data_IF_234834263003
#
_entry.id   IF_234834263003
#
_cell.length_a   1.000
_cell.length_b   1.000
_cell.length_c   1.000
_cell.angle_alpha   90.00
_cell.angle_beta   90.00
_cell.angle_gamma   90.00
#
_symmetry.space_group_name_H-M   'P 1'
#
loop_
_entity.id
_entity.type
_entity.pdbx_description
1 polymer ?
#
# COMPACT_ATOMS: atom_id res chain seq x y z
N UNK A 1 5.34 -23.28 20.86
CA UNK A 1 5.04 -22.16 21.65
C UNK A 1 6.08 -21.23 20.83
N UNK A 2 5.40 -19.74 20.48
CA UNK A 2 6.42 -18.73 19.64
C UNK A 2 8.05 -18.31 20.50
N UNK A 3 9.11 -18.54 19.94
CA UNK A 3 9.96 -18.53 19.93
C UNK A 3 10.54 -17.13 19.38
N UNK A 4 11.84 -16.40 19.97
CA UNK A 4 12.41 -14.91 19.45
C UNK A 4 13.06 -15.54 18.69
N UNK A 5 12.84 -14.96 16.99
CA UNK A 5 13.71 -15.04 15.91
C UNK A 5 13.85 -13.41 15.63
N UNK A 6 15.72 -13.60 15.83
CA UNK A 6 16.49 -12.74 15.97
C UNK A 6 17.72 -13.00 14.83
N UNK A 7 18.74 -11.66 14.42
CA UNK A 7 19.48 -11.89 13.28
C UNK A 7 21.01 -11.37 14.43
N UNK A 8 22.09 -12.51 14.02
CA UNK A 8 23.51 -12.54 14.68
C UNK A 8 24.06 -10.94 13.75
N UNK A 9 25.42 -10.63 14.80
CA UNK A 9 25.72 -9.47 13.69
C UNK A 9 26.43 -9.55 12.69
N UNK A 10 26.47 -11.38 12.33
CA UNK A 10 26.52 -11.49 10.79
C UNK A 10 25.62 -11.51 9.83
N UNK A 11 24.37 -10.85 10.76
CA UNK A 11 23.15 -11.71 9.83
C UNK A 11 22.36 -12.66 9.82
N UNK A 12 22.99 -13.87 10.34
CA UNK A 12 22.08 -15.29 10.88
C UNK A 12 21.40 -14.95 11.20
N UNK A 13 20.51 -15.51 11.32
CA UNK A 13 18.77 -16.17 11.65
C UNK A 13 19.38 -16.97 13.15
N UNK A 14 18.55 -16.69 13.99
CA UNK A 14 19.02 -18.16 15.17
C UNK A 14 17.53 -17.52 15.86
N UNK A 15 16.86 -18.93 16.48
CA UNK A 15 16.00 -18.86 17.74
C UNK A 15 16.31 -18.75 19.71
N UNK A 16 16.02 -18.15 19.75
CA UNK A 16 16.34 -18.05 20.79
C UNK A 16 15.36 -18.75 21.81
N UNK A 17 16.96 -19.51 22.96
CA UNK A 17 16.05 -20.55 23.92
C UNK A 17 14.86 -20.94 24.30
N UNK A 18 14.82 -19.53 24.89
CA UNK A 18 13.77 -19.35 26.26
C UNK A 18 13.14 -17.78 26.51
N UNK A 19 13.44 -17.16 25.36
CA UNK A 19 12.25 -16.38 25.02
C UNK A 19 11.23 -16.01 24.01
N UNK A 20 10.11 -15.86 24.63
CA UNK A 20 8.53 -16.02 23.71
C UNK A 20 8.76 -14.86 23.05
N UNK A 21 8.99 -14.76 21.17
CA UNK A 21 8.35 -13.51 20.94
C UNK A 21 7.14 -12.63 21.30
N UNK A 22 7.47 -11.46 20.83
CA UNK A 22 6.87 -9.90 21.53
C UNK A 22 6.46 -9.69 20.24
N UNK A 23 5.63 -9.21 20.13
CA UNK A 23 5.33 -7.90 18.73
C UNK A 23 4.45 -6.37 19.10
N UNK A 24 4.72 -5.43 18.37
CA UNK A 24 4.11 -4.45 18.81
C UNK A 24 2.91 -3.94 17.83
N UNK A 25 1.80 -3.66 18.97
CA UNK A 25 0.68 -2.58 18.02
C UNK A 25 0.83 -0.83 18.60
N UNK A 26 1.41 -0.16 18.02
CA UNK A 26 1.71 1.30 18.24
C UNK A 26 2.35 1.09 19.60
N UNK A 27 2.23 1.99 20.57
CA UNK A 27 2.65 1.98 21.99
C UNK A 27 2.56 0.61 22.68
N UNK A 28 2.20 -0.26 22.51
CA UNK A 28 1.85 -1.39 23.52
C UNK A 28 2.84 -2.68 22.68
N UNK A 29 3.36 -3.09 23.57
CA UNK A 29 4.20 -4.42 23.51
C UNK A 29 3.31 -5.65 23.95
N UNK A 30 2.81 -6.65 22.68
CA UNK A 30 2.44 -7.64 23.04
C UNK A 30 2.67 -8.96 22.86
N UNK A 31 2.00 -10.26 23.01
CA UNK A 31 1.75 -11.29 22.41
C UNK A 31 1.42 -11.53 21.02
N UNK A 32 1.82 -11.58 19.56
CA UNK A 32 0.97 -11.49 18.17
C UNK A 32 -0.54 -12.73 18.91
N UNK A 33 -1.37 -12.24 18.72
CA UNK A 33 -2.68 -13.12 18.35
C UNK A 33 -2.86 -14.60 17.54
N UNK A 34 -2.12 -14.62 16.25
CA UNK A 34 -2.09 -15.43 15.35
C UNK A 34 -1.23 -15.20 14.29
N UNK A 35 0.20 -16.10 14.38
CA UNK A 35 0.89 -16.49 12.99
C UNK A 35 0.83 -17.32 11.97
N UNK A 36 0.90 -17.07 10.51
CA UNK A 36 0.82 -17.54 9.54
C UNK A 36 2.46 -18.41 9.23
N UNK A 37 2.40 -19.32 7.93
CA UNK A 37 3.96 -19.18 7.54
C UNK A 37 3.83 -18.08 6.88
N UNK A 38 5.16 -18.14 6.56
CA UNK A 38 5.45 -17.13 5.67
C UNK A 38 5.44 -17.31 3.93
N UNK A 39 4.50 -16.56 3.90
CA UNK A 39 3.74 -16.71 2.16
C UNK A 39 5.00 -16.36 1.10
N UNK A 40 4.84 -16.78 0.16
CA UNK A 40 5.94 -17.41 -1.02
C UNK A 40 6.12 -16.03 -1.64
N UNK A 41 7.10 -14.91 -1.32
CA UNK A 41 7.70 -13.61 -1.85
C UNK A 41 7.92 -13.09 -0.66
N UNK A 42 7.82 -13.60 0.51
CA UNK A 42 8.13 -12.65 1.66
C UNK A 42 9.90 -12.82 1.24
N UNK A 43 10.17 -11.60 2.01
CA UNK A 43 11.06 -11.43 2.10
C UNK A 43 11.75 -11.10 3.89
N UNK A 44 12.96 -11.51 4.37
CA UNK A 44 13.21 -11.69 6.06
C UNK A 44 14.14 -10.21 5.99
N UNK A 45 13.75 -9.25 6.86
CA UNK A 45 15.07 -8.42 7.32
C UNK A 45 15.36 -7.75 8.25
N UNK A 46 17.08 -8.25 8.70
CA UNK A 46 17.29 -7.38 10.11
C UNK A 46 17.10 -6.34 10.31
N UNK A 47 17.11 -5.84 11.32
CA UNK A 47 17.11 -4.81 11.56
C UNK A 47 18.07 -3.63 12.39
N UNK A 48 18.86 -3.05 11.60
CA UNK A 48 20.11 -2.74 11.83
C UNK A 48 20.06 -1.68 12.87
N UNK A 49 20.52 -1.50 14.06
CA UNK A 49 20.56 -0.73 15.38
C UNK A 49 19.00 -0.63 16.05
N UNK A 50 18.84 -1.84 15.85
CA UNK A 50 17.28 -2.13 16.69
C UNK A 50 17.49 -3.52 17.39
N UNK A 51 17.74 -3.21 19.09
CA UNK A 51 17.72 -4.61 19.58
C UNK A 51 16.54 -5.14 19.81
N UNK A 52 16.46 -6.59 19.81
CA UNK A 52 15.14 -7.84 19.47
C UNK A 52 15.32 -7.66 20.94
N UNK A 53 13.38 -7.61 21.15
CA UNK A 53 13.12 -7.51 23.02
C UNK A 53 12.18 -9.18 22.56
N UNK A 54 11.86 -9.42 23.98
CA UNK A 54 11.37 -11.00 23.77
C UNK A 54 10.69 -11.28 25.28
N UNK A 55 10.05 -11.45 25.74
CA UNK A 55 9.15 -12.15 27.00
C UNK A 55 9.51 -13.85 27.53
N UNK A 56 10.71 -13.18 28.86
CA UNK A 56 10.74 -14.40 29.62
C UNK A 56 9.73 -15.05 30.27
N UNK A 57 10.06 -16.20 31.11
CA UNK A 57 8.91 -16.93 31.62
C UNK A 57 8.58 -16.36 32.94
N UNK A 58 9.20 -15.22 33.04
CA UNK A 58 8.67 -14.62 34.18
C UNK A 58 7.27 -13.45 33.76
N UNK A 59 7.58 -13.59 32.81
CA UNK A 59 6.16 -12.83 32.06
C UNK A 59 7.05 -11.48 31.90
N UNK A 60 8.02 -10.72 31.77
CA UNK A 60 8.30 -9.61 31.85
C UNK A 60 9.18 -9.73 30.10
N UNK A 61 9.05 -8.34 29.89
CA UNK A 61 9.76 -7.87 28.53
C UNK A 61 10.89 -7.40 28.54
N UNK A 62 11.73 -8.21 28.16
CA UNK A 62 13.58 -7.96 28.04
C UNK A 62 14.08 -7.94 26.89
N UNK A 63 15.01 -7.02 27.09
CA UNK A 63 16.02 -7.01 26.04
C UNK A 63 16.70 -7.83 25.92
N UNK A 64 17.06 -8.08 24.32
CA UNK A 64 18.16 -9.47 24.06
C UNK A 64 20.18 -8.97 24.62
N UNK A 65 20.34 -9.53 25.59
CA UNK A 65 21.29 -9.31 25.47
C UNK A 65 22.62 -9.84 24.88
N UNK A 66 22.70 -9.77 23.66
CA UNK A 66 23.96 -11.04 22.78
C UNK A 66 24.11 -9.03 22.16
N UNK A 67 25.52 -8.92 22.11
CA UNK A 67 26.32 -7.89 21.35
C UNK A 67 26.01 -7.87 19.50
N UNK A 68 25.83 -6.99 19.10
CA UNK A 68 25.59 -7.12 17.37
C UNK A 68 23.68 -7.92 17.29
N UNK A 69 23.52 -8.52 18.03
CA UNK A 69 21.74 -8.80 17.60
C UNK A 69 21.02 -7.92 17.15
N UNK A 70 19.88 -8.40 15.92
CA UNK A 70 19.46 -7.51 15.45
C UNK A 70 17.90 -8.19 15.17
N UNK A 71 17.06 -7.18 15.39
CA UNK A 71 15.46 -7.51 15.71
C UNK A 71 15.20 -7.90 14.08
N UNK A 72 14.64 -8.60 13.73
CA UNK A 72 14.21 -9.67 12.44
C UNK A 72 12.77 -8.75 11.89
N UNK A 73 12.51 -8.67 11.07
CA UNK A 73 11.24 -8.68 10.38
C UNK A 73 10.90 -9.35 8.96
N UNK A 74 9.46 -9.37 8.19
CA UNK A 74 9.06 -9.46 7.14
C UNK A 74 8.71 -8.69 6.33
N UNK A 75 8.91 -8.92 5.32
CA UNK A 75 8.15 -7.74 4.37
C UNK A 75 7.34 -9.00 3.20
N UNK A 76 5.38 -8.62 3.46
CA UNK A 76 5.20 -8.97 2.39
C UNK A 76 4.20 -9.21 1.32
N UNK A 77 4.76 -10.01 0.68
CA UNK A 77 3.98 -9.55 -0.86
C UNK A 77 2.87 -9.07 -0.82
N UNK A 78 2.06 -8.48 -2.27
CA UNK A 78 0.21 -8.06 -1.73
C UNK A 78 0.04 -8.82 -1.77
N UNK A 79 -1.12 -8.21 -1.03
CA UNK A 79 -2.51 -9.12 -0.54
C UNK A 79 -2.59 -9.28 0.82
N UNK A 80 -1.37 -9.15 1.36
CA UNK A 80 -1.91 -9.60 2.74
C UNK A 80 -1.09 -8.36 3.25
N UNK A 81 -2.36 -8.31 4.64
CA UNK A 81 -2.15 -7.70 5.83
C UNK A 81 -1.56 -7.94 7.09
N UNK A 82 -0.49 -7.22 7.48
CA UNK A 82 0.31 -7.00 8.32
C UNK A 82 -0.76 -6.71 9.85
N UNK A 83 -0.64 -7.50 10.84
CA UNK A 83 -1.38 -7.79 11.93
C UNK A 83 -0.62 -7.31 13.15
N UNK A 84 0.70 -7.29 13.01
CA UNK A 84 1.30 -6.86 13.92
C UNK A 84 2.85 -6.28 13.54
N UNK A 85 3.07 -5.33 14.47
CA UNK A 85 4.28 -4.48 14.20
C UNK A 85 5.69 -5.04 14.92
N UNK A 86 7.27 -5.85 14.28
CA UNK A 86 8.36 -5.94 15.19
C UNK A 86 8.30 -5.59 16.25
N UNK A 87 8.66 -6.03 17.65
CA UNK A 87 9.10 -5.38 18.40
C UNK A 87 10.44 -5.37 18.89
N UNK A 88 10.88 -4.16 19.05
CA UNK A 88 11.96 -3.90 19.43
C UNK A 88 12.86 -2.78 20.27
N UNK A 89 13.80 -2.52 20.88
CA UNK A 89 14.70 -1.26 21.18
C UNK A 89 15.12 -0.31 20.21
N UNK A 90 15.51 0.59 19.96
CA UNK A 90 16.38 1.00 19.98
C UNK A 90 17.90 1.05 20.35
N UNK A 91 18.81 0.89 19.55
CA UNK A 91 20.46 0.44 20.44
C UNK A 91 21.23 1.73 21.18
N UNK A 92 20.73 3.10 20.98
CA UNK A 92 20.94 4.80 21.42
C UNK A 92 21.97 4.86 20.60
N UNK A 93 22.57 4.76 19.47
CA UNK A 93 23.39 5.11 18.72
C UNK A 93 22.80 5.74 17.38
N UNK A 94 22.38 6.53 17.65
CA UNK A 94 21.56 7.09 16.63
C UNK A 94 20.92 6.00 15.09
N UNK A 95 20.64 5.71 15.41
CA UNK A 95 19.78 4.49 14.75
C UNK A 95 19.14 4.77 13.74
N UNK A 96 19.45 4.91 12.04
CA UNK A 96 19.96 5.09 10.83
C UNK A 96 18.16 4.97 10.52
N UNK A 97 16.91 5.94 10.43
CA UNK A 97 15.47 5.63 9.97
C UNK A 97 15.43 4.27 9.11
N UNK A 98 14.47 3.25 9.34
CA UNK A 98 14.61 2.16 8.68
C UNK A 98 13.97 2.48 7.11
N UNK A 99 14.15 1.72 6.02
CA UNK A 99 14.11 2.27 4.67
C UNK A 99 12.46 1.91 4.85
N UNK A 100 11.71 2.82 3.74
CA UNK A 100 10.37 2.33 3.62
C UNK A 100 10.07 1.13 3.35
N UNK A 101 9.69 -0.01 4.20
CA UNK A 101 9.08 -0.75 3.85
C UNK A 101 7.79 -1.59 5.07
N UNK A 102 6.71 -2.67 5.01
CA UNK A 102 5.78 -2.69 5.80
C UNK A 102 6.36 -3.57 6.96
N UNK A 103 7.46 -3.79 7.41
CA UNK A 103 7.85 -4.86 8.35
C UNK A 103 6.98 -5.42 9.40
N UNK A 104 6.68 -6.86 9.47
CA UNK A 104 5.51 -7.58 9.94
C UNK A 104 6.29 -8.16 11.20
N UNK A 105 5.41 -8.46 12.49
CA UNK A 105 6.54 -9.21 13.00
C UNK A 105 6.24 -10.36 12.73
N UNK A 106 7.84 -11.37 13.12
CA UNK A 106 8.06 -12.56 13.12
C UNK A 106 8.63 -13.19 14.41
N UNK A 107 8.31 -14.62 14.70
CA UNK A 107 8.69 -15.71 15.49
C UNK A 107 8.75 -16.56 14.86
N UNK A 108 9.48 -17.63 15.79
CA UNK A 108 9.97 -19.15 15.31
C UNK A 108 8.83 -20.12 16.01
N UNK A 109 8.31 -20.99 15.08
CA UNK A 109 7.29 -21.76 15.96
C UNK A 109 7.96 -23.25 15.25
N UNK A 110 8.08 -23.82 16.21
CA UNK A 110 8.64 -25.51 15.70
C UNK A 110 9.94 -25.61 15.20
N UNK A 111 10.77 -24.45 15.51
CA UNK A 111 11.44 -24.21 14.18
C UNK A 111 11.59 -23.25 13.18
N UNK A 112 10.60 -22.96 12.57
CA UNK A 112 10.30 -22.17 11.41
C UNK A 112 9.91 -21.00 11.60
N UNK A 113 10.58 -19.97 11.04
CA UNK A 113 9.41 -18.83 10.59
C UNK A 113 8.25 -18.53 10.26
N UNK A 114 7.37 -17.93 11.40
CA UNK A 114 5.99 -17.46 10.64
C UNK A 114 6.08 -16.07 11.22
N UNK A 115 5.02 -15.37 10.32
CA UNK A 115 4.73 -13.98 10.53
C UNK A 115 3.38 -13.55 11.22
N UNK A 116 3.12 -12.41 11.33
CA UNK A 116 1.73 -12.08 12.22
C UNK A 116 1.46 -11.14 10.99
N UNK A 117 0.60 -12.20 9.97
CA UNK A 117 -0.12 -11.57 8.90
C UNK A 117 -1.55 -12.54 8.55
N UNK A 118 -2.41 -11.94 8.32
CA UNK A 118 -3.08 -12.27 7.33
C UNK A 118 -3.25 -12.20 5.95
N UNK A 119 -3.87 -12.95 5.24
CA UNK A 119 -4.18 -12.77 3.49
C UNK A 119 -5.87 -12.05 3.70
N UNK A 120 -5.72 -10.71 3.05
CA UNK A 120 -7.26 -10.18 2.55
C UNK A 120 -7.13 -9.87 1.09
N UNK A 121 -6.64 -10.54 -0.20
CA UNK A 121 -7.05 -10.81 -1.19
C UNK A 121 -6.15 -11.44 -2.08
N UNK A 122 -6.68 -12.03 -3.13
CA UNK A 122 -6.10 -12.99 -4.28
C UNK A 122 -6.43 -12.21 -5.78
N UNK A 123 -5.06 -12.19 -6.19
CA UNK A 123 -5.36 -11.53 -7.93
C UNK A 123 -4.02 -12.10 -8.54
N UNK A 124 -4.27 -13.08 -9.76
CA UNK A 124 -3.27 -13.53 -10.20
C UNK A 124 -2.35 -12.18 -11.24
N UNK A 125 -3.10 -11.48 -11.63
CA UNK A 125 -2.32 -10.15 -12.12
C UNK A 125 -1.13 -9.20 -11.25
N UNK A 126 -1.50 -9.71 -10.16
CA UNK A 126 -1.13 -9.17 -9.04
C UNK A 126 0.13 -10.25 -7.76
N UNK A 127 -0.12 -11.26 -8.34
CA UNK A 127 0.56 -12.25 -7.91
C UNK A 127 2.21 -12.25 -8.35
N UNK A 128 3.44 -12.29 -7.35
CA UNK A 128 4.48 -11.35 -8.15
C UNK A 128 5.33 -13.04 -8.37
N UNK A 129 5.05 -14.22 -8.23
CA UNK A 129 5.01 -15.49 -8.48
C UNK A 129 4.67 -15.87 -9.91
N UNK A 130 3.32 -15.48 -10.71
CA UNK A 130 3.14 -15.67 -11.40
C UNK A 130 4.14 -15.98 -13.08
N UNK A 131 3.94 -17.08 -13.90
CA UNK A 131 4.70 -17.91 -14.27
C UNK A 131 5.58 -16.96 -15.17
N UNK A 132 3.73 -15.85 -16.37
CA UNK A 132 4.31 -15.34 -17.07
C UNK A 132 5.24 -14.02 -16.62
N UNK A 133 5.15 -13.52 -15.65
CA UNK A 133 6.38 -12.71 -14.72
C UNK A 133 8.00 -13.19 -15.55
N UNK A 134 7.96 -14.41 -15.59
CA UNK A 134 9.70 -14.68 -15.87
C UNK A 134 9.85 -14.09 -17.60
N UNK A 135 8.60 -13.95 -18.29
CA UNK A 135 8.90 -13.44 -19.53
C UNK A 135 9.01 -12.25 -19.41
N UNK A 136 8.68 -11.29 -18.70
CA UNK A 136 9.07 -9.85 -18.25
C UNK A 136 9.62 -9.12 -19.38
N UNK A 137 11.24 -9.62 -19.63
CA UNK A 137 12.21 -8.59 -20.55
C UNK A 137 11.63 -9.32 -22.14
N UNK A 138 11.50 -9.98 -22.40
CA UNK A 138 10.79 -10.12 -23.72
C UNK A 138 9.45 -9.60 -24.38
N UNK A 139 8.39 -8.90 -23.19
CA UNK A 139 7.71 -8.84 -23.00
C UNK A 139 7.94 -7.31 -23.29
N UNK A 140 9.17 -6.43 -22.54
CA UNK A 140 9.35 -5.19 -22.90
C UNK A 140 9.96 -4.67 -24.09
N UNK A 141 10.69 -5.37 -24.61
CA UNK A 141 11.18 -5.74 -26.35
C UNK A 141 10.10 -5.30 -26.91
N UNK A 142 9.03 -6.28 -26.84
CA UNK A 142 8.08 -6.27 -27.50
C UNK A 142 6.97 -4.94 -26.94
N UNK A 143 6.89 -4.20 -26.05
CA UNK A 143 6.07 -3.17 -25.94
C UNK A 143 7.28 -1.81 -26.89
N UNK A 144 8.59 -1.91 -26.15
CA UNK A 144 9.39 -0.49 -27.48
C UNK A 144 9.43 -1.15 -28.82
N UNK A 145 9.36 -2.11 -29.50
CA UNK A 145 8.81 -1.97 -30.48
C UNK A 145 7.11 -1.62 -31.03
N UNK A 146 6.66 -1.81 -30.03
CA UNK A 146 5.08 -1.18 -30.73
C UNK A 146 4.65 0.00 -30.33
N UNK A 147 5.38 0.71 -29.74
CA UNK A 147 5.27 2.05 -29.17
C UNK A 147 7.08 2.69 -28.62
N UNK A 148 7.37 3.33 -30.01
CA UNK A 148 8.68 4.02 -30.25
C UNK A 148 8.68 4.85 -29.97
N UNK A 149 10.05 4.94 -28.85
CA UNK A 149 9.83 6.94 -28.38
C UNK A 149 9.22 6.98 -27.34
N UNK A 150 8.02 6.25 -26.73
CA UNK A 150 7.25 6.44 -25.60
C UNK A 150 8.04 6.87 -24.36
N UNK A 151 8.11 7.95 -23.76
CA UNK A 151 8.84 8.45 -22.39
C UNK A 151 7.96 7.49 -21.23
N UNK A 152 6.52 7.37 -21.36
CA UNK A 152 6.08 6.26 -21.02
C UNK A 152 6.67 5.06 -19.95
N UNK A 153 6.43 4.27 -21.41
CA UNK A 153 7.16 3.33 -21.36
C UNK A 153 8.85 3.15 -20.95
N UNK A 154 9.41 3.72 -21.15
CA UNK A 154 11.05 4.20 -20.45
C UNK A 154 11.04 4.27 -18.96
N UNK A 155 9.97 5.67 -18.35
CA UNK A 155 9.99 4.82 -17.17
C UNK A 155 9.50 4.01 -16.39
N UNK A 156 8.12 3.07 -17.09
CA UNK A 156 7.82 2.19 -16.69
C UNK A 156 8.37 0.89 -16.43
N UNK A 157 9.32 1.18 -17.26
CA UNK A 157 10.42 -0.04 -17.65
C UNK A 157 11.50 -0.08 -16.35
N UNK A 158 11.54 1.15 -15.81
CA UNK A 158 12.50 0.99 -14.21
C UNK A 158 11.31 0.81 -13.56
N UNK A 159 10.38 0.76 -13.50
CA UNK A 159 9.69 0.42 -12.44
C UNK A 159 8.82 -0.77 -12.71
N UNK A 160 9.16 -1.70 -13.45
CA UNK A 160 9.03 -2.86 -13.89
C UNK A 160 10.29 -3.88 -13.37
N UNK A 161 11.26 -3.17 -14.11
CA UNK A 161 12.62 -4.22 -13.57
C UNK A 161 12.69 -3.79 -12.00
N UNK A 162 13.54 -2.53 -11.88
CA UNK A 162 14.39 -2.18 -10.62
C UNK A 162 13.42 -1.77 -9.67
N UNK A 163 12.15 -1.54 -9.49
CA UNK A 163 11.22 -1.12 -8.86
C UNK A 163 10.48 -2.26 -8.35
N UNK A 164 10.37 -3.50 -9.18
CA UNK A 164 9.36 -4.79 -9.39
C UNK A 164 7.93 -4.31 -9.58
N UNK A 165 7.55 -3.51 -9.87
CA UNK A 165 6.36 -3.00 -9.69
C UNK A 165 5.90 -3.98 -10.32
N UNK A 166 4.83 -4.76 -9.87
CA UNK A 166 3.66 -5.40 -10.62
C UNK A 166 2.28 -4.98 -11.78
N UNK A 167 2.09 -3.64 -11.08
CA UNK A 167 1.31 -2.89 -12.38
C UNK A 167 1.91 -2.47 -13.31
N UNK A 168 3.07 -1.81 -13.09
CA UNK A 168 4.20 -1.29 -14.24
C UNK A 168 4.48 -2.65 -15.36
N UNK A 169 5.18 -4.10 -14.55
CA UNK A 169 5.14 -5.33 -15.36
C UNK A 169 3.40 -5.57 -15.73
N UNK A 170 2.88 -5.21 -15.56
CA UNK A 170 1.24 -5.53 -16.44
C UNK A 170 0.55 -4.74 -17.27
N UNK A 171 1.84 -3.75 -17.19
CA UNK A 171 1.37 -2.99 -18.62
C UNK A 171 2.22 -3.63 -20.08
N UNK A 172 3.32 -4.50 -19.41
CA UNK A 172 4.05 -4.89 -20.62
C UNK A 172 3.70 -6.67 -20.58
N UNK A 173 3.20 -6.87 -19.60
CA UNK A 173 2.52 -8.43 -19.93
C UNK A 173 1.09 -8.24 -20.50
N UNK A 174 0.36 -7.00 -20.84
CA UNK A 174 -0.68 -6.36 -21.30
C UNK A 174 -2.18 -7.24 -20.66
N UNK A 175 -2.12 -6.71 -19.33
CA UNK A 175 -2.72 -7.78 -18.44
C UNK A 175 -3.56 -7.00 -17.02
N UNK A 176 -4.89 -6.88 -16.72
CA UNK A 176 -4.92 -6.21 -15.46
C UNK A 176 -5.25 -4.54 -15.64
N UNK A 177 -4.52 -4.32 -14.25
CA UNK A 177 -4.41 -2.70 -14.49
C UNK A 177 -3.54 -2.13 -14.80
N UNK A 178 -3.27 -1.25 -16.11
CA UNK A 178 -1.90 -0.51 -16.55
C UNK A 178 -1.72 0.68 -15.96
N UNK A 179 -0.74 0.38 -15.69
CA UNK A 179 -0.23 2.12 -14.84
C UNK A 179 0.35 2.61 -15.62
N UNK A 180 -0.07 4.00 -15.37
CA UNK A 180 0.23 5.29 -16.34
C UNK A 180 0.45 6.63 -15.52
N UNK A 181 1.95 6.85 -15.12
CA UNK A 181 2.51 8.01 -14.00
C UNK A 181 2.03 8.89 -15.44
N UNK A 182 1.52 9.79 -14.50
CA UNK A 182 1.09 11.11 -15.47
C UNK A 182 1.69 12.53 -14.24
N UNK A 183 1.86 12.74 -13.04
CA UNK A 183 2.65 14.06 -12.76
C UNK A 183 4.06 14.18 -11.98
N UNK A 184 4.84 14.85 -12.35
CA UNK A 184 5.85 15.20 -11.43
C UNK A 184 5.85 16.37 -10.38
N UNK A 185 4.56 16.48 -9.97
CA UNK A 185 4.56 16.89 -8.76
C UNK A 185 3.68 16.34 -7.96
N UNK A 186 3.93 16.91 -6.52
CA UNK A 186 2.90 16.54 -5.45
C UNK A 186 2.32 17.96 -4.44
N UNK A 187 1.28 17.93 -4.17
CA UNK A 187 0.79 18.97 -2.93
C UNK A 187 0.27 18.50 -1.77
N UNK A 188 1.50 17.26 -1.65
CA UNK A 188 2.10 16.75 -0.04
C UNK A 188 3.25 16.16 0.00
N UNK A 189 3.81 16.48 1.20
CA UNK A 189 5.08 16.06 2.22
C UNK A 189 4.85 15.04 3.13
N UNK A 190 4.66 13.89 2.43
CA UNK A 190 4.08 12.60 3.18
C UNK A 190 5.59 12.13 4.09
N UNK A 191 5.26 11.31 5.00
CA UNK A 191 5.92 11.09 5.74
C UNK A 191 6.76 10.16 5.40
N UNK A 192 6.31 8.83 4.88
CA UNK A 192 6.47 7.94 4.33
C UNK A 192 6.48 8.13 2.53
N UNK A 193 6.61 9.33 1.69
CA UNK A 193 6.89 9.35 0.75
C UNK A 193 7.51 8.21 -0.38
N UNK A 194 6.90 7.67 -1.32
CA UNK A 194 7.80 6.64 -1.91
C UNK A 194 8.09 6.69 -3.02
N UNK A 195 8.13 8.30 -3.84
CA UNK A 195 8.80 9.01 -4.64
C UNK A 195 9.42 9.72 -4.77
N UNK A 196 9.69 11.01 -3.63
CA UNK A 196 10.13 11.75 -3.56
C UNK A 196 11.35 11.79 -2.20
N UNK A 197 12.50 12.08 -1.60
CA UNK A 197 13.24 11.91 -0.70
C UNK A 197 12.56 13.35 0.16
N UNK A 198 12.56 13.30 1.38
CA UNK A 198 12.25 14.27 2.22
C UNK A 198 12.68 14.26 3.57
N UNK A 199 14.31 14.69 3.47
CA UNK A 199 14.96 14.32 5.13
C UNK A 199 15.60 13.33 4.58
N UNK A 200 15.96 12.53 5.87
CA UNK A 200 17.14 11.66 6.09
C UNK A 200 16.82 10.11 5.35
N UNK A 201 15.34 9.71 4.79
CA UNK A 201 14.83 8.84 4.60
C UNK A 201 14.94 8.47 2.86
N UNK A 202 15.56 7.46 2.26
CA UNK A 202 15.81 7.31 0.63
C UNK A 202 14.00 7.15 0.18
N UNK A 203 14.10 7.76 -0.74
CA UNK A 203 12.86 6.99 -1.19
C UNK A 203 12.93 5.45 -2.27
N UNK A 204 12.17 4.66 -2.16
CA UNK A 204 12.51 3.49 -2.87
C UNK A 204 11.85 3.73 -4.48
N UNK A 205 11.53 4.63 -4.84
CA UNK A 205 11.48 4.57 -6.36
C UNK A 205 11.61 6.03 -6.58
N UNK A 206 11.96 6.49 -7.83
CA UNK A 206 12.30 7.89 -7.99
C UNK A 206 11.09 8.63 -8.93
N UNK A 207 10.93 9.98 -8.14
CA UNK A 207 9.94 10.54 -9.24
C UNK A 207 9.94 10.75 -10.60
N UNK A 208 9.32 10.16 -11.56
CA UNK A 208 8.85 10.62 -13.10
C UNK A 208 9.54 12.25 -13.27
N UNK A 209 10.21 12.44 -14.01
CA UNK A 209 10.93 13.90 -14.19
C UNK A 209 10.75 14.87 -15.14
N UNK A 210 9.24 14.11 -16.03
CA UNK A 210 8.59 14.59 -16.99
C UNK A 210 7.35 14.82 -16.73
N UNK A 211 6.00 15.59 -17.23
CA UNK A 211 4.77 15.54 -17.59
C UNK A 211 4.36 15.08 -18.96
N UNK A 212 4.12 14.17 -19.04
CA UNK A 212 3.35 13.54 -20.03
C UNK A 212 2.00 14.51 -20.98
N UNK A 213 1.61 14.18 -22.09
CA UNK A 213 1.03 14.70 -22.38
C UNK A 213 -0.47 14.33 -22.69
N UNK A 214 -1.17 14.28 -23.08
CA UNK A 214 -2.46 13.95 -23.28
C UNK A 214 -2.33 12.68 -24.11
N UNK A 215 -1.63 12.96 -25.28
CA UNK A 215 -2.02 12.46 -26.52
C UNK A 215 -0.65 11.24 -26.16
N UNK A 216 0.33 11.17 -25.56
CA UNK A 216 1.18 9.66 -24.84
C UNK A 216 0.54 8.97 -23.98
N UNK A 217 -0.50 9.51 -23.21
CA UNK A 217 -1.21 9.08 -22.16
C UNK A 217 -2.18 7.74 -23.00
N UNK A 218 -3.17 8.60 -23.81
CA UNK A 218 -3.70 7.77 -24.60
C UNK A 218 -3.35 6.70 -25.39
N UNK A 219 -2.32 7.09 -26.06
CA UNK A 219 -1.66 6.04 -26.57
C UNK A 219 -1.07 5.12 -25.70
N UNK A 220 -0.49 4.62 -24.50
CA UNK A 220 -0.36 3.96 -24.19
C UNK A 220 -1.46 2.83 -23.31
N UNK A 221 -2.55 3.86 -23.00
CA UNK A 221 -3.95 3.86 -22.63
C UNK A 221 -4.53 2.68 -23.90
N UNK A 222 -4.46 2.96 -25.08
CA UNK A 222 -5.64 2.19 -26.20
C UNK A 222 -3.87 0.88 -26.47
N UNK A 223 -3.11 0.83 -26.45
CA UNK A 223 -2.39 -0.24 -26.61
C UNK A 223 -2.44 -1.01 -25.15
N UNK A 224 -2.49 -1.41 -24.12
CA UNK A 224 -2.95 -1.76 -22.75
C UNK A 224 -4.23 -1.99 -23.08
N UNK A 225 -5.22 -1.50 -23.24
CA UNK A 225 -6.80 -2.09 -23.09
C UNK A 225 -7.30 -2.74 -24.63
N UNK A 226 -6.11 -2.68 -25.77
CA UNK A 226 -6.63 -3.59 -26.81
C UNK A 226 -6.08 -4.63 -26.66
N UNK A 227 -5.33 -5.28 -25.55
CA UNK A 227 -5.19 -6.55 -25.41
C UNK A 227 -6.22 -7.64 -24.57
N UNK A 228 -7.08 -6.45 -23.87
CA UNK A 228 -8.31 -7.77 -23.57
C UNK A 228 -9.55 -6.87 -22.89
N UNK A 229 -10.58 -7.18 -22.66
CA UNK A 229 -11.69 -6.45 -22.42
C UNK A 229 -11.71 -6.86 -20.79
N UNK A 230 -11.20 -7.62 -19.97
CA UNK A 230 -10.42 -7.01 -18.56
C UNK A 230 -9.73 -6.44 -18.18
N UNK A 231 -8.74 -5.73 -19.20
CA UNK A 231 -8.33 -4.59 -18.73
C UNK A 231 -8.59 -2.93 -18.50
N UNK A 232 -7.89 -2.26 -17.64
CA UNK A 232 -7.93 -1.22 -17.40
C UNK A 232 -6.97 -0.80 -17.12
N UNK A 233 -6.83 0.70 -16.76
CA UNK A 233 -6.17 1.85 -16.55
C UNK A 233 -6.03 2.27 -15.50
N UNK A 234 -4.96 2.92 -14.77
CA UNK A 234 -4.70 3.89 -13.77
C UNK A 234 -3.79 4.97 -14.19
N UNK A 235 -4.47 6.50 -13.49
CA UNK A 235 -3.42 6.78 -13.48
C UNK A 235 -2.94 7.44 -11.35
N UNK A 236 -2.07 7.52 -11.23
CA UNK A 236 -1.43 7.93 -10.30
C UNK A 236 -0.90 6.08 -9.82
N UNK A 237 0.43 6.54 -9.57
CA UNK A 237 1.58 5.44 -9.53
C UNK A 237 2.48 5.54 -8.49
N UNK A 238 3.53 4.28 -7.90
CA UNK A 238 4.36 4.80 -7.10
C UNK A 238 6.01 5.52 -7.21
N UNK A 239 5.74 5.91 -8.75
CA UNK A 239 6.66 6.57 -9.21
C UNK A 239 6.71 8.04 -9.50
N UNK A 240 5.05 9.02 -9.04
CA UNK A 240 4.66 10.02 -9.32
C UNK A 240 4.44 10.90 -8.15
N UNK A 241 3.98 12.01 -8.21
CA UNK A 241 3.54 12.86 -7.17
C UNK A 241 1.69 12.38 -7.17
N UNK A 242 1.20 13.67 -7.18
CA UNK A 242 -0.37 13.76 -7.33
C UNK A 242 -1.08 14.03 -8.33
N UNK A 243 -1.57 12.82 -9.30
CA UNK A 243 -2.10 13.10 -10.37
C UNK A 243 -2.99 14.18 -10.31
N UNK A 244 -4.11 14.71 -9.39
CA UNK A 244 -5.02 15.35 -9.74
C UNK A 244 -4.56 17.04 -10.03
N UNK A 245 -3.03 17.16 -9.94
CA UNK A 245 -2.15 18.19 -10.05
C UNK A 245 -2.23 18.68 -11.37
N UNK A 246 -2.07 17.21 -12.51
CA UNK A 246 -2.36 17.33 -13.87
C UNK A 246 -3.64 17.45 -14.42
N UNK A 247 -4.52 17.68 -14.13
CA UNK A 247 -5.87 17.98 -14.07
C UNK A 247 -6.56 18.61 -15.35
N UNK A 248 -5.86 19.51 -16.19
CA UNK A 248 -6.39 19.61 -17.79
C UNK A 248 -6.19 18.51 -18.50
N UNK A 249 -4.60 18.02 -18.89
CA UNK A 249 -3.93 17.16 -19.13
C UNK A 249 -4.86 15.59 -18.96
N UNK A 250 -5.31 15.16 -18.12
CA UNK A 250 -5.69 14.37 -17.98
C UNK A 250 -7.45 14.47 -18.12
N UNK A 251 -7.70 15.35 -18.08
CA UNK A 251 -9.74 15.53 -18.57
C UNK A 251 -9.12 15.16 -20.01
N UNK A 252 -8.76 15.78 -20.62
CA UNK A 252 -8.14 15.37 -22.31
C UNK A 252 -8.10 14.28 -22.50
N UNK A 253 -7.20 13.65 -21.71
CA UNK A 253 -6.79 12.07 -21.94
C UNK A 253 -8.08 10.82 -21.50
N UNK A 254 -8.53 11.20 -20.60
CA UNK A 254 -9.99 10.86 -20.08
C UNK A 254 -11.02 10.36 -21.31
N UNK A 255 -10.84 11.82 -22.15
CA UNK A 255 -12.12 11.58 -23.24
C UNK A 255 -11.55 11.12 -24.15
N UNK A 256 -10.61 10.98 -24.67
CA UNK A 256 -9.50 10.18 -25.62
C UNK A 256 -9.98 8.74 -25.29
N UNK A 257 -9.42 8.24 -24.10
CA UNK A 257 -9.25 7.15 -23.73
C UNK A 257 -11.26 6.19 -23.87
N UNK A 258 -11.51 7.24 -23.00
CA UNK A 258 -13.44 6.89 -23.20
C UNK A 258 -13.89 6.76 -24.42
N UNK A 259 -13.34 7.80 -25.51
CA UNK A 259 -14.25 7.54 -26.29
C UNK A 259 -13.41 6.04 -27.77
N UNK A 260 -12.26 5.75 -27.21
CA UNK A 260 -11.63 4.47 -27.86
C UNK A 260 -11.93 3.29 -27.42
N UNK A 261 -12.10 3.57 -25.97
CA UNK A 261 -12.55 2.11 -25.44
C UNK A 261 -14.30 2.71 -24.03
N UNK A 262 -15.08 2.74 -24.93
CA UNK A 262 -16.40 3.01 -23.98
C UNK A 262 -17.05 2.30 -22.73
N UNK A 263 -16.21 0.73 -22.77
CA UNK A 263 -16.59 0.14 -21.52
C UNK A 263 -15.83 0.38 -20.55
N UNK A 264 -14.27 0.67 -20.78
CA UNK A 264 -13.35 0.17 -20.19
C UNK A 264 -13.50 0.81 -18.71
N UNK A 265 -12.21 0.58 -17.39
CA UNK A 265 -12.82 1.39 -16.50
C UNK A 265 -11.26 2.33 -16.54
N UNK A 266 -11.41 3.61 -16.22
CA UNK A 266 -10.23 4.37 -16.39
C UNK A 266 -10.40 4.74 -14.72
N UNK A 267 -9.31 4.60 -13.77
CA UNK A 267 -9.09 4.78 -12.33
C UNK A 267 -7.87 5.76 -12.00
N UNK A 268 -8.50 6.41 -11.10
CA UNK A 268 -7.22 7.38 -10.46
C UNK A 268 -6.82 7.07 -9.10
N UNK A 269 -5.57 6.56 -9.04
CA UNK A 269 -4.99 6.93 -7.48
C UNK A 269 -4.77 8.20 -7.09
N UNK A 270 -5.06 8.51 -5.79
CA UNK A 270 -5.33 10.10 -5.30
C UNK A 270 -5.14 10.46 -3.61
N UNK A 271 -4.74 11.29 -3.24
CA UNK A 271 -4.56 11.86 -2.27
C UNK A 271 -6.14 12.74 -1.79
N UNK A 272 -6.88 12.69 -2.96
CA UNK A 272 -7.78 13.63 -2.42
C UNK A 272 -8.16 15.02 -2.61
N UNK A 273 -7.01 15.46 -2.99
CA UNK A 273 -6.96 17.44 -2.82
C UNK A 273 -7.71 18.64 -3.60
N UNK A 274 -8.24 17.46 -4.66
CA UNK A 274 -8.77 18.49 -6.14
C UNK A 274 -10.41 18.12 -5.98
N UNK A 275 -11.28 18.19 -5.71
CA UNK A 275 -12.40 17.95 -5.81
C UNK A 275 -13.25 18.05 -7.56
N UNK A 276 -12.55 19.54 -7.57
CA UNK A 276 -12.94 20.75 -8.80
C UNK A 276 -12.40 20.01 -9.84
N UNK A 277 -10.97 19.05 -9.95
CA UNK A 277 -10.57 18.22 -11.13
C UNK A 277 -11.40 17.05 -11.32
N UNK A 278 -11.42 16.44 -10.25
CA UNK A 278 -12.12 15.41 -9.83
C UNK A 278 -13.55 15.01 -10.70
N UNK A 279 -14.33 16.25 -10.18
CA UNK A 279 -15.41 16.07 -11.18
C UNK A 279 -15.50 15.98 -12.29
N UNK A 280 -14.22 17.09 -13.02
CA UNK A 280 -13.76 17.18 -14.93
C UNK A 280 -13.89 15.65 -15.54
N UNK A 281 -12.82 15.22 -14.81
CA UNK A 281 -12.24 14.01 -15.00
C UNK A 281 -13.82 12.57 -14.94
N UNK A 282 -14.75 12.75 -14.20
CA UNK A 282 -15.60 12.30 -14.21
C UNK A 282 -16.67 12.48 -15.07
N UNK A 283 -17.10 13.67 -15.52
CA UNK A 283 -17.69 14.11 -17.01
C UNK A 283 -16.87 13.58 -17.98
N UNK A 284 -15.57 13.73 -17.80
CA UNK A 284 -14.55 13.34 -18.98
C UNK A 284 -14.75 11.45 -19.32
N UNK A 285 -15.71 10.96 -18.41
CA UNK A 285 -15.54 9.72 -18.66
C UNK A 285 -14.91 8.77 -17.36
N UNK A 286 -13.92 9.36 -16.33
CA UNK A 286 -13.45 8.75 -15.06
C UNK A 286 -14.41 8.06 -14.50
N UNK A 287 -14.48 6.23 -14.08
CA UNK A 287 -15.33 5.89 -13.35
C UNK A 287 -14.95 4.93 -12.32
N UNK A 288 -13.49 5.40 -11.61
CA UNK A 288 -12.94 4.49 -10.59
C UNK A 288 -12.34 5.52 -10.19
N UNK A 289 -12.05 5.68 -8.27
CA UNK A 289 -11.19 6.32 -7.74
C UNK A 289 -10.75 5.36 -6.46
N UNK A 290 -9.21 5.88 -6.31
CA UNK A 290 -8.63 4.99 -4.87
C UNK A 290 -8.06 6.45 -4.35
N UNK A 291 -8.66 6.69 -3.16
CA UNK A 291 -8.36 7.48 -2.55
C UNK A 291 -7.38 7.14 -1.26
N UNK A 292 -6.14 7.65 -0.92
CA UNK A 292 -5.36 7.49 0.23
C UNK A 292 -6.01 7.84 1.62
N UNK A 293 -5.57 7.69 2.33
CA UNK A 293 -6.24 7.73 3.84
C UNK A 293 -5.16 7.29 4.66
N UNK A 294 -4.55 7.72 5.62
CA UNK A 294 -3.75 7.46 6.64
C UNK A 294 -4.58 7.14 7.94
N UNK A 295 -5.58 8.21 7.86
CA UNK A 295 -6.36 8.31 9.00
C UNK A 295 -7.41 9.51 8.98
N UNK A 296 -8.73 9.42 9.21
CA UNK A 296 -9.55 10.26 8.87
C UNK A 296 -10.06 11.35 10.77
N UNK A 297 -8.67 11.07 11.21
CA UNK A 297 -8.49 12.60 12.37
C UNK A 297 -7.65 13.50 11.67
N UNK A 298 -7.67 14.62 12.07
CA UNK A 298 -6.96 15.66 11.23
C UNK A 298 -6.26 15.89 11.73
N UNK A 299 -5.67 16.16 13.09
CA UNK A 299 -4.20 15.81 13.82
C UNK A 299 -3.40 15.35 12.58
N UNK A 300 -3.90 13.84 13.12
CA UNK A 300 -2.69 12.95 12.49
C UNK A 300 -2.86 12.65 10.99
N UNK A 301 -3.86 12.97 9.84
CA UNK A 301 -3.73 13.46 8.73
C UNK A 301 -2.75 14.25 8.60
N UNK A 302 -2.89 15.54 8.83
CA UNK A 302 -2.20 16.61 8.91
C UNK A 302 -0.22 16.00 9.41
N UNK A 303 -0.28 15.35 10.16
CA UNK A 303 1.15 14.83 10.80
C UNK A 303 1.70 14.15 9.71
N UNK A 304 0.80 13.15 8.70
CA UNK A 304 1.57 12.08 8.37
C UNK A 304 1.74 13.28 6.57
N UNK A 305 0.38 13.40 6.21
CA UNK A 305 0.73 14.11 5.05
C UNK A 305 0.93 15.34 4.91
N UNK A 306 0.98 16.44 5.61
CA UNK A 306 1.81 17.56 5.58
C UNK A 306 1.05 18.21 4.17
N UNK A 307 -0.26 18.35 4.14
CA UNK A 307 -0.73 18.74 3.09
C UNK A 307 -0.79 20.03 2.86
N UNK A 308 -0.56 20.50 1.22
CA UNK A 308 -0.52 21.81 1.23
C UNK A 308 -1.84 22.54 0.25
N UNK A 309 -2.94 23.39 0.63
CA UNK A 309 -3.97 23.80 0.34
C UNK A 309 -5.27 22.72 0.64
N UNK A 310 -5.47 21.53 0.74
CA UNK A 310 -6.33 20.29 0.75
C UNK A 310 -6.40 19.81 2.30
N UNK A 311 -7.30 19.62 2.85
CA UNK A 311 -7.77 18.59 4.51
C UNK A 311 -8.71 17.69 4.23
N UNK A 312 -9.36 17.15 4.95
CA UNK A 312 -10.35 15.71 5.07
C UNK A 312 -11.39 16.30 4.26
N UNK A 313 -12.16 17.73 3.99
CA UNK A 313 -13.07 17.77 3.00
C UNK A 313 -12.89 17.79 1.88
N UNK A 314 -11.45 17.99 1.73
CA UNK A 314 -11.47 17.72 0.16
C UNK A 314 -11.60 16.54 -0.42
N UNK A 315 -11.00 15.28 0.87
CA UNK A 315 -11.20 14.11 0.63
C UNK A 315 -12.52 13.63 0.71
N UNK A 316 -13.32 14.16 1.28
CA UNK A 316 -14.74 13.92 1.50
C UNK A 316 -15.23 14.49 0.18
N UNK A 317 -15.45 15.49 -0.21
CA UNK A 317 -15.77 16.27 -1.34
C UNK A 317 -15.33 14.77 -2.76
N UNK A 318 -14.11 14.67 -2.80
CA UNK A 318 -13.78 13.83 -3.67
C UNK A 318 -14.39 12.49 -4.23
N UNK A 319 -14.69 11.73 -3.10
CA UNK A 319 -15.58 10.66 -2.85
C UNK A 319 -16.99 10.91 -3.20
N UNK A 320 -17.89 11.85 -2.40
CA UNK A 320 -18.87 12.12 -2.89
C UNK A 320 -18.85 12.72 -4.29
N UNK A 321 -17.91 13.23 -4.94
CA UNK A 321 -17.97 13.74 -6.64
C UNK A 321 -18.08 12.17 -7.54
N UNK A 322 -17.06 11.12 -7.15
CA UNK A 322 -17.49 10.23 -7.81
C UNK A 322 -18.41 9.01 -7.67
N UNK A 323 -18.75 8.95 -6.68
CA UNK A 323 -20.17 8.33 -5.74
C UNK A 323 -21.45 8.78 -6.85
N UNK A 324 -21.54 10.39 -6.91
CA UNK A 324 -22.65 11.05 -7.62
C UNK A 324 -22.58 10.59 -8.87
N UNK A 325 -21.26 10.32 -9.32
CA UNK A 325 -21.11 10.41 -10.53
C UNK A 325 -21.47 8.77 -10.74
N UNK A 326 -21.88 7.77 -10.05
CA UNK A 326 -22.06 5.72 -10.03
C UNK A 326 -20.35 5.78 -10.73
N UNK A 327 -19.52 5.99 -9.96
CA UNK A 327 -18.18 5.55 -10.13
C UNK A 327 -17.94 4.63 -8.73
N UNK A 328 -16.86 3.82 -8.75
CA UNK A 328 -16.63 3.26 -7.83
C UNK A 328 -15.97 4.11 -7.16
N UNK A 329 -16.14 3.86 -5.27
CA UNK A 329 -15.33 4.63 -4.57
C UNK A 329 -14.74 3.37 -3.61
N UNK A 330 -13.13 3.70 -4.02
CA UNK A 330 -11.66 2.83 -2.80
C UNK A 330 -11.54 3.45 -2.11
N UNK A 331 -11.29 3.40 -0.79
CA UNK A 331 -10.54 3.69 -0.15
C UNK A 331 -8.46 2.96 0.39
N UNK A 332 -7.82 3.70 -0.01
CA UNK A 332 -6.35 2.78 0.49
C UNK A 332 -6.11 3.30 1.76
N UNK A 333 -6.58 2.59 2.76
CA UNK A 333 -6.30 2.69 4.22
C UNK A 333 -4.69 2.48 4.28
N UNK A 334 -3.93 3.62 4.75
CA UNK A 334 -2.56 2.80 4.86
C UNK A 334 -2.36 2.33 6.67
N UNK A 335 -2.43 1.12 6.66
CA UNK A 335 -2.40 0.19 7.84
C UNK A 335 -1.26 0.62 8.42
N UNK A 336 -1.74 0.62 10.52
CA UNK A 336 -0.75 0.52 11.09
C UNK A 336 -0.99 0.21 12.61
N UNK A 337 -0.58 -1.20 12.90
CA UNK A 337 -1.22 -1.56 13.48
C UNK A 337 -1.00 -0.89 14.88
N UNK A 338 -2.29 -0.61 15.54
CA UNK A 338 -2.56 0.01 16.74
C UNK A 338 -2.67 1.66 16.87
N UNK A 339 -2.48 2.11 15.77
CA UNK A 339 -3.53 3.39 15.23
C UNK A 339 -5.08 3.09 14.34
N UNK A 340 -4.74 2.44 12.89
CA UNK A 340 -5.68 2.33 11.87
C UNK A 340 -6.45 1.37 12.78
N UNK A 341 -6.57 0.46 13.64
CA UNK A 341 -7.08 -0.26 13.89
C UNK A 341 -7.66 0.25 15.66
N UNK A 342 -6.95 1.39 15.78
CA UNK A 342 -8.44 2.09 17.02
C UNK A 342 -9.56 2.25 16.79
N UNK A 343 -10.10 1.96 17.97
CA UNK A 343 -11.74 2.72 17.54
C UNK A 343 -11.93 3.71 17.40
N UNK A 344 -11.66 5.06 17.42
CA UNK A 344 -12.10 6.04 17.38
C UNK A 344 -12.23 5.89 15.68
N UNK A 345 -10.63 5.39 14.87
CA UNK A 345 -10.16 5.27 13.53
C UNK A 345 -11.42 4.50 12.98
N UNK A 346 -11.36 3.15 13.54
CA UNK A 346 -12.88 2.57 12.80
C UNK A 346 -14.17 3.29 12.88
N UNK A 347 -14.72 4.27 14.43
CA UNK A 347 -15.53 4.70 13.82
C UNK A 347 -15.68 5.70 12.50
N UNK A 348 -14.77 6.37 12.57
CA UNK A 348 -14.84 7.15 12.00
C UNK A 348 -14.81 6.96 10.44
N UNK A 349 -14.02 5.81 10.08
CA UNK A 349 -14.01 4.96 8.88
C UNK A 349 -15.07 4.35 8.78
N UNK A 350 -15.90 3.79 9.20
CA UNK A 350 -17.07 3.55 9.16
C UNK A 350 -18.26 4.57 8.97
N UNK A 351 -18.25 5.85 9.76
CA UNK A 351 -19.02 6.92 9.12
C UNK A 351 -18.71 7.23 7.60
N UNK A 352 -17.95 7.75 7.58
CA UNK A 352 -17.29 7.99 6.27
C UNK A 352 -17.72 6.65 4.81
N UNK A 353 -17.38 5.60 5.25
CA UNK A 353 -18.34 4.69 4.21
C UNK A 353 -19.20 4.55 3.85
N UNK A 354 -20.11 4.76 5.05
CA UNK A 354 -21.81 5.11 4.61
C UNK A 354 -21.93 6.28 4.09
N UNK A 355 -21.30 7.44 4.54
CA UNK A 355 -21.97 8.99 3.85
C UNK A 355 -21.25 8.93 2.18
N UNK A 356 -20.41 8.25 2.37
CA UNK A 356 -19.73 8.10 0.82
C UNK A 356 -19.85 7.18 -0.39
N UNK A 357 -20.83 6.20 -0.17
CA UNK A 357 -21.03 4.58 -0.36
C UNK A 357 -19.64 3.80 -1.01
N UNK A 358 -18.95 4.44 -0.15
CA UNK A 358 -17.88 3.09 0.05
C UNK A 358 -17.32 2.00 -0.53
N UNK A 359 -17.39 1.68 -1.55
CA UNK A 359 -17.26 0.44 -2.52
C UNK A 359 -16.41 -0.78 -1.78
N UNK A 360 -15.17 0.09 -1.45
CA UNK A 360 -14.12 -1.17 -1.38
C UNK A 360 -13.36 -0.55 0.02
N UNK A 361 -12.30 -1.18 0.66
CA UNK A 361 -10.95 -0.50 1.65
C UNK A 361 -10.49 -1.61 1.04
N UNK A 362 -9.17 -0.78 0.77
CA UNK A 362 -7.73 -1.47 0.68
C UNK A 362 -6.77 -1.52 1.57
N UNK A 363 -6.79 -2.50 2.51
CA UNK A 363 -6.15 -2.49 3.37
C UNK A 363 -4.11 -2.63 3.19
N UNK A 364 -3.70 -1.38 3.08
CA UNK A 364 -2.04 -1.69 2.60
C UNK A 364 -1.39 -1.36 3.52
N UNK A 365 -0.43 -1.82 4.68
CA UNK A 365 0.56 -1.63 5.03
C UNK A 365 1.17 -0.79 4.95
N UNK A 366 1.13 0.37 5.66
CA UNK A 366 1.99 1.70 5.94
C UNK A 366 3.49 1.36 5.73
N UNK A 367 4.33 1.63 4.89
CA UNK A 367 5.67 1.51 4.61
C UNK A 367 6.39 2.53 5.25
N UNK A 368 7.14 2.43 6.58
CA UNK A 368 7.56 3.25 7.09
C UNK A 368 8.31 2.63 8.87
N UNK A 369 9.39 2.97 9.05
CA UNK A 369 9.65 3.06 10.22
C UNK A 369 9.20 3.14 11.41
N UNK A 370 8.79 1.99 11.92
CA UNK A 370 7.62 2.05 13.66
C UNK A 370 7.95 2.89 14.14
N UNK A 371 9.28 2.52 15.24
CA UNK A 371 9.48 4.09 16.19
C UNK A 371 9.37 5.42 15.41
N UNK A 372 10.06 5.67 14.45
CA UNK A 372 10.15 7.35 13.76
C UNK A 372 9.02 7.87 13.43
N UNK A 373 7.55 7.01 13.33
CA UNK A 373 6.44 6.97 12.69
C UNK A 373 5.87 7.79 14.05
N UNK A 374 6.08 6.71 14.93
CA UNK A 374 5.42 7.10 16.22
C UNK A 374 5.67 8.09 17.25
N UNK A 375 6.87 8.63 16.98
CA UNK A 375 7.46 9.88 17.33
C UNK A 375 7.02 11.03 16.57
N UNK A 376 6.02 10.77 15.64
CA UNK A 376 5.52 11.81 14.94
C UNK A 376 4.45 12.24 14.49
N UNK A 377 3.39 11.00 15.15
CA UNK A 377 1.78 11.07 15.05
C UNK A 377 1.77 11.29 16.48
N UNK A 378 1.10 12.53 16.45
CA UNK A 378 0.38 13.59 18.06
C UNK A 378 -0.43 12.47 18.36
N UNK A 379 -0.65 12.12 19.66
CA UNK A 379 -1.25 11.31 21.31
C UNK A 379 -1.34 9.83 20.65
N UNK A 380 -0.64 9.16 21.59
CA UNK A 380 -0.75 7.75 21.43
C UNK A 380 -2.18 7.46 21.45
N UNK A 381 -2.51 6.34 20.54
CA UNK A 381 -3.59 5.34 20.11
C UNK A 381 -3.62 3.53 20.55
N UNK A 382 -4.48 3.36 21.28
CA UNK A 382 -4.76 1.96 21.82
C UNK A 382 -5.34 1.39 20.28
N UNK A 383 -4.81 0.36 19.49
CA UNK A 383 -5.43 -0.82 18.62
C UNK A 383 -6.26 -1.80 19.22
N UNK A 384 -7.49 -2.41 18.66
CA UNK A 384 -8.25 -3.32 18.91
C UNK A 384 -7.29 -4.91 18.70
N UNK A 385 -6.50 -4.92 17.97
CA UNK A 385 -6.04 -5.66 16.93
C UNK A 385 -6.16 -5.51 15.46
N UNK A 386 -5.67 -6.05 14.79
CA UNK A 386 -5.71 -5.94 13.10
C UNK A 386 -7.26 -6.75 12.86
N UNK A 387 -6.94 -7.68 13.25
CA UNK A 387 -8.01 -9.11 13.00
C UNK A 387 -9.21 -8.33 13.52
N UNK A 388 -9.43 -7.88 14.58
CA UNK A 388 -10.60 -7.53 15.26
C UNK A 388 -11.29 -6.42 14.48
N UNK A 389 -10.39 -5.38 13.85
CA UNK A 389 -10.59 -4.41 13.10
C UNK A 389 -11.31 -5.12 11.93
N UNK A 390 -10.78 -5.79 11.06
CA UNK A 390 -10.97 -6.54 9.58
C UNK A 390 -12.56 -7.09 9.99
N UNK A 391 -12.54 -7.57 11.10
CA UNK A 391 -14.10 -8.06 11.57
C UNK A 391 -14.86 -7.54 11.80
N UNK A 392 -15.19 -6.28 12.72
CA UNK A 392 -15.53 -5.12 12.85
C UNK A 392 -16.45 -4.44 11.96
N UNK A 393 -14.99 -4.10 10.72
CA UNK A 393 -15.47 -3.10 9.62
C UNK A 393 -16.22 -4.23 9.10
N UNK A 394 -15.95 -5.35 8.54
CA UNK A 394 -16.97 -6.76 7.97
C UNK A 394 -18.35 -6.28 8.51
N UNK A 395 -18.95 -6.50 9.71
CA UNK A 395 -19.90 -6.74 10.61
C UNK A 395 -20.62 -5.16 10.32
N UNK A 396 -20.03 -4.29 10.41
CA UNK A 396 -20.58 -2.69 10.64
C UNK A 396 -20.89 -2.13 9.01
N UNK A 397 -20.19 -2.57 7.87
CA UNK A 397 -20.12 -2.18 6.78
C UNK A 397 -20.87 -3.63 5.51
N UNK A 398 -21.80 -4.36 5.41
CA UNK A 398 -21.72 -5.84 5.34
C UNK A 398 -21.39 -5.65 3.79
N UNK A 399 -21.67 -4.76 2.82
CA UNK A 399 -21.22 -4.42 1.70
C UNK A 399 -19.66 -4.26 0.80
N UNK A 400 -19.12 -3.77 1.75
CA UNK A 400 -17.81 -3.16 1.72
C UNK A 400 -17.07 -4.69 1.16
N UNK A 401 -16.42 -4.31 0.22
CA UNK A 401 -15.60 -5.16 -0.04
C UNK A 401 -14.11 -4.84 0.69
N UNK A 402 -13.88 -5.82 1.17
CA UNK A 402 -12.10 -5.32 1.98
C UNK A 402 -11.48 -6.09 1.08
N UNK A 403 -9.68 -6.00 0.72
CA UNK A 403 -8.84 -6.48 -0.49
C UNK A 403 -7.63 -5.60 -0.15
N UNK A 404 -7.00 -5.84 -0.93
CA UNK A 404 -5.72 -5.28 -1.54
C UNK A 404 -5.37 -4.49 -2.87
N UNK A 405 -6.65 -4.88 -4.20
CA UNK A 405 -6.40 -4.88 -5.45
C UNK A 405 -7.24 -3.81 -6.17
N UNK A 406 -7.02 -3.24 -6.82
CA UNK A 406 -8.40 -2.60 -8.08
C UNK A 406 -8.44 -3.32 -8.70
N UNK A 407 -10.04 -3.61 -9.27
CA UNK A 407 -10.85 -4.53 -9.82
C UNK A 407 -11.65 -3.26 -11.05
N UNK A 408 -11.86 -4.36 -12.07
CA UNK A 408 -13.07 -3.18 -13.51
C UNK A 408 -13.76 -2.87 -12.24
N UNK A 409 -14.36 -2.19 -12.94
CA UNK A 409 -15.76 -0.79 -12.59
C UNK A 409 -16.38 -1.18 -14.03
N UNK A 410 -18.03 -1.38 -13.70
CA UNK A 410 -18.84 -2.47 -12.65
C UNK A 410 -18.30 -3.01 -12.75
N UNK A 411 -18.04 -4.08 -11.72
CA UNK A 411 -17.35 -5.25 -10.97
C UNK A 411 -18.05 -6.55 -11.75
N UNK A 412 -17.18 -7.34 -12.86
CA UNK A 412 -17.71 -8.41 -13.41
C UNK A 412 -17.86 -9.63 -12.21
N UNK A 413 -17.30 -9.66 -11.24
CA UNK A 413 -18.09 -10.30 -10.32
C UNK A 413 -17.66 -9.76 -9.27
N UNK A 414 -18.43 -10.45 -8.02
CA UNK A 414 -18.39 -10.05 -6.23
C UNK A 414 -17.74 -10.84 -5.94
N UNK A 415 -16.71 -11.15 -5.41
CA UNK A 415 -16.17 -11.64 -4.48
C UNK A 415 -15.91 -11.52 -3.23
N UNK A 416 -16.23 -11.86 -2.31
CA UNK A 416 -15.90 -12.04 -1.04
C UNK A 416 -14.65 -12.32 -0.70
N UNK A 417 -13.94 -11.59 -0.47
CA UNK A 417 -12.17 -12.02 -0.22
C UNK A 417 -12.15 -12.54 1.51
N UNK A 418 -12.90 -12.11 2.09
CA UNK A 418 -12.73 -12.84 3.48
C UNK A 418 -12.84 -13.82 4.01
N UNK A 419 -14.42 -14.49 3.45
CA UNK A 419 -15.40 -15.42 3.61
C UNK A 419 -14.67 -16.97 3.64
N UNK A 420 -13.43 -17.40 3.21
CA UNK A 420 -12.56 -18.54 2.59
C UNK A 420 -11.26 -18.34 3.76
N UNK A 421 -11.77 -18.40 4.91
CA UNK A 421 -10.11 -19.23 5.74
C UNK A 421 -10.89 -19.57 6.96
N UNK A 422 -11.22 -21.11 6.81
CA UNK A 422 -10.99 -21.96 7.37
C UNK A 422 -9.32 -22.21 7.66
#
# INVERSE_FOLDING_TARGET
MNRLLYATGEGRLRVHRSLQAVARSGWDVGIADRLISLPAGTTLMHLPGRIPIGRSSAGTTVALDEPGAMAVAAVLPPGYLRTWLPAYEDDGRRAPVLPLYGYAAVASVDGEPQVAAMRTDRWNAWNPQAHDRRQIDAAIRGARRALPGSRLLQQLETCATDYRCLTAQNVFLRRGEGAIPVSPACNAACLGCISEQWGDVDSPQTRLDFAPTAAEIAELAAWHLSAGESNFVSYGQGCEGEPLTRGAVLVEATRRIRAAAPRATIHVNTNGSRPDVLRRLVDAGLNSVRISVFSLDDSRFRAYYRPVGYGLDQVAECAGVVAAGGGQVTINLLTFPGISDSPPELDALVSFIHRHGVHQVQLRSLNVDPHWLLERIPQPTRGIGMRTFVRQLGERCPDLQLGNFTRPWPAIERQPAWASSN
#
